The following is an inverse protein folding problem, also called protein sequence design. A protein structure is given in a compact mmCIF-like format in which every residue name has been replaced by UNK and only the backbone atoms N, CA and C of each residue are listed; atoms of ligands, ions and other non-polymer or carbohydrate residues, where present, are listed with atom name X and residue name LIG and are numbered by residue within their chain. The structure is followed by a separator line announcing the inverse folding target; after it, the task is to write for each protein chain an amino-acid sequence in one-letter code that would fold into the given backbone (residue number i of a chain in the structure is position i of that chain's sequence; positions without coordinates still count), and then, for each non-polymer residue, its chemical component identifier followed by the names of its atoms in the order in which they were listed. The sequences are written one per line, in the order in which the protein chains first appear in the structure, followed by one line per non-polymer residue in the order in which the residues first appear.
data_IF_430321382089
#
_entry.id   IF_430321382089
#
_cell.length_a   1.000
_cell.length_b   1.000
_cell.length_c   1.000
_cell.angle_alpha   90.00
_cell.angle_beta   90.00
_cell.angle_gamma   90.00
#
_symmetry.space_group_name_H-M   'P 1'
#
loop_
_entity.id
_entity.type
_entity.pdbx_description
1 polymer ?
#
# COMPACT_ATOMS: atom_id res chain seq x y z
N UNK A 1 -26.29 35.82 -7.85
CA UNK A 1 -26.54 36.23 -9.83
C UNK A 1 -26.39 37.66 -10.22
N UNK A 2 -25.48 38.09 -10.11
CA UNK A 2 -24.98 39.76 -11.11
C UNK A 2 -23.70 39.29 -11.71
N UNK A 3 -24.11 39.91 -12.90
CA UNK A 3 -22.74 39.59 -14.36
C UNK A 3 -21.85 41.13 -13.98
N UNK A 4 -20.31 41.13 -14.33
CA UNK A 4 -19.33 41.86 -14.82
C UNK A 4 -19.79 42.15 -16.14
N UNK A 5 -20.44 43.73 -16.40
CA UNK A 5 -19.64 43.95 -17.97
C UNK A 5 -18.40 43.75 -18.25
N UNK A 6 -17.85 43.88 -19.62
CA UNK A 6 -17.05 43.57 -20.52
C UNK A 6 -16.33 45.08 -20.81
N UNK A 7 -14.92 45.71 -20.83
CA UNK A 7 -14.15 46.19 -21.30
C UNK A 7 -12.54 46.33 -21.38
N UNK A 8 -12.33 46.03 -22.12
CA UNK A 8 -10.96 46.10 -22.11
C UNK A 8 -10.33 47.81 -22.73
N UNK A 9 -9.18 48.29 -22.05
CA UNK A 9 -7.86 49.31 -22.34
C UNK A 9 -7.15 49.32 -21.54
N UNK A 10 -6.02 48.85 -21.09
CA UNK A 10 -4.92 49.47 -21.45
C UNK A 10 -3.48 48.46 -21.10
N UNK A 11 -2.60 48.99 -22.38
CA UNK A 11 -1.46 48.38 -22.50
C UNK A 11 -0.60 49.21 -23.06
N UNK A 12 0.66 49.58 -22.51
CA UNK A 12 2.04 49.09 -23.08
C UNK A 12 2.65 48.61 -21.99
N UNK A 13 3.52 47.58 -21.63
CA UNK A 13 5.22 47.65 -21.78
C UNK A 13 5.71 46.74 -23.12
N UNK A 14 5.92 47.16 -23.80
CA UNK A 14 6.85 46.99 -25.18
C UNK A 14 7.86 46.67 -24.25
N UNK A 15 8.94 45.81 -24.11
CA UNK A 15 10.31 45.59 -24.35
C UNK A 15 10.25 43.87 -24.61
N UNK A 16 11.22 43.85 -26.29
CA UNK A 16 11.93 42.32 -26.50
C UNK A 16 11.01 41.08 -26.94
N UNK A 17 10.46 40.57 -27.14
CA UNK A 17 10.18 39.15 -27.80
C UNK A 17 11.18 38.63 -28.12
N UNK A 18 12.10 37.97 -26.99
CA UNK A 18 12.79 37.17 -27.49
C UNK A 18 11.51 35.64 -27.61
N UNK A 19 11.45 35.52 -29.06
CA UNK A 19 10.77 34.20 -29.49
C UNK A 19 11.29 33.19 -28.83
N UNK A 20 11.25 32.52 -27.79
CA UNK A 20 11.02 30.88 -27.36
C UNK A 20 10.57 30.39 -27.96
N UNK A 21 10.81 29.49 -29.17
CA UNK A 21 10.33 28.81 -29.41
C UNK A 21 9.77 27.29 -28.63
N UNK A 22 8.26 27.06 -28.88
CA UNK A 22 8.09 26.65 -28.16
C UNK A 22 8.24 24.76 -28.42
N UNK A 23 8.99 23.98 -28.03
CA UNK A 23 9.88 22.75 -28.25
C UNK A 23 8.78 22.04 -28.56
N UNK A 24 8.74 21.57 -29.94
CA UNK A 24 7.78 20.85 -30.91
C UNK A 24 8.43 19.48 -29.86
N UNK A 25 7.14 18.90 -29.11
CA UNK A 25 7.35 17.22 -28.47
C UNK A 25 7.41 16.87 -29.30
N UNK A 26 9.06 16.13 -29.78
CA UNK A 26 9.20 15.19 -30.52
C UNK A 26 8.48 13.91 -30.14
N UNK A 27 8.00 13.49 -31.17
CA UNK A 27 7.23 11.79 -31.06
C UNK A 27 7.85 11.09 -30.19
N UNK A 28 7.51 10.68 -29.11
CA UNK A 28 8.21 9.88 -28.31
C UNK A 28 8.57 8.48 -28.76
N UNK A 29 10.04 8.34 -29.40
CA UNK A 29 9.79 6.80 -30.51
C UNK A 29 9.06 5.77 -29.42
N UNK A 30 8.43 4.93 -29.74
CA UNK A 30 8.04 3.70 -28.44
C UNK A 30 9.32 3.33 -28.23
N UNK A 31 9.16 2.73 -26.82
CA UNK A 31 10.47 2.12 -26.01
C UNK A 31 9.97 0.95 -26.63
N UNK A 32 11.00 -0.12 -27.03
CA UNK A 32 10.82 -1.48 -27.30
C UNK A 32 10.11 -2.21 -26.29
N UNK A 33 8.98 -2.63 -26.13
CA UNK A 33 8.69 -3.40 -25.35
C UNK A 33 10.17 -4.45 -25.10
N UNK A 34 10.54 -4.87 -24.73
CA UNK A 34 11.72 -5.49 -23.88
C UNK A 34 10.56 -6.58 -23.24
N UNK A 35 10.85 -8.05 -23.68
CA UNK A 35 10.36 -9.28 -22.80
C UNK A 35 10.80 -9.52 -21.72
N UNK A 36 11.14 -9.17 -21.09
CA UNK A 36 11.97 -9.82 -19.21
C UNK A 36 11.74 -10.74 -19.42
N UNK A 37 12.21 -11.83 -19.13
CA UNK A 37 11.72 -13.65 -18.02
C UNK A 37 11.49 -12.58 -16.58
N UNK A 38 10.51 -13.56 -16.22
CA UNK A 38 10.29 -13.50 -14.98
C UNK A 38 11.14 -14.43 -13.94
N UNK A 39 12.16 -13.78 -12.87
CA UNK A 39 12.80 -14.75 -12.17
C UNK A 39 12.29 -15.81 -11.73
N UNK A 40 12.93 -16.74 -11.82
CA UNK A 40 12.17 -18.24 -10.85
C UNK A 40 11.99 -18.26 -9.45
N UNK A 41 11.06 -18.17 -8.84
CA UNK A 41 10.48 -17.84 -7.55
C UNK A 41 9.21 -18.89 -6.80
N UNK A 42 9.75 -19.27 -5.46
CA UNK A 42 8.52 -20.11 -4.99
C UNK A 42 6.86 -19.65 -4.72
N UNK A 43 6.43 -20.23 -4.79
CA UNK A 43 5.11 -19.86 -4.81
C UNK A 43 4.53 -19.36 -3.90
N UNK A 44 3.62 -18.50 -3.13
CA UNK A 44 3.08 -17.87 -1.81
C UNK A 44 1.82 -17.45 -2.08
N UNK A 45 0.63 -18.36 -1.53
CA UNK A 45 -0.57 -17.83 -1.71
C UNK A 45 -0.67 -16.64 -0.50
N UNK A 46 -1.77 -15.60 -0.77
CA UNK A 46 -2.74 -14.90 -0.43
C UNK A 46 -4.03 -14.83 -0.39
N UNK A 47 -4.70 -15.65 0.23
CA UNK A 47 -6.17 -16.02 0.42
C UNK A 47 -6.32 -16.62 -0.89
N UNK A 48 -7.82 -16.02 -1.74
CA UNK A 48 -6.87 -16.45 -3.11
C UNK A 48 -6.64 -16.32 -4.21
N UNK A 49 -5.27 -15.62 -3.82
CA UNK A 49 -4.25 -15.22 -5.10
C UNK A 49 -3.13 -15.85 -5.09
N UNK A 50 -2.39 -16.50 -5.75
CA UNK A 50 -0.77 -17.00 -5.53
C UNK A 50 0.10 -15.60 -6.17
N UNK A 51 1.35 -15.56 -5.85
CA UNK A 51 2.16 -14.69 -5.92
C UNK A 51 3.48 -15.72 -6.30
N UNK A 52 4.26 -15.85 -7.08
CA UNK A 52 5.36 -16.52 -7.93
C UNK A 52 5.20 -17.80 -8.60
N UNK A 53 6.22 -18.32 -9.06
CA UNK A 53 6.39 -19.74 -9.99
C UNK A 53 5.49 -19.57 -11.08
N UNK A 54 5.57 -18.28 -11.88
CA UNK A 54 4.80 -17.85 -13.14
C UNK A 54 3.43 -17.53 -12.94
N UNK A 55 3.05 -17.42 -11.76
CA UNK A 55 1.71 -17.11 -11.12
C UNK A 55 1.73 -15.12 -11.65
N UNK A 56 0.35 -14.72 -11.96
CA UNK A 56 0.20 -13.42 -13.04
C UNK A 56 0.94 -12.67 -11.39
N UNK A 57 1.05 -11.07 -12.06
CA UNK A 57 1.62 -9.94 -11.48
C UNK A 57 0.32 -9.52 -10.35
N UNK A 58 0.46 -9.76 -9.53
CA UNK A 58 -0.69 -9.35 -8.38
C UNK A 58 0.05 -7.83 -8.37
N UNK A 59 -1.59 -7.31 -8.22
CA UNK A 59 -1.76 -5.43 -8.57
C UNK A 59 -2.20 -5.99 -6.41
N UNK A 60 -1.48 -4.66 -6.24
CA UNK A 60 -1.80 -3.99 -4.35
C UNK A 60 -1.55 -3.09 -4.52
N UNK A 61 -2.15 -2.44 -3.49
CA UNK A 61 -2.85 -1.27 -2.44
C UNK A 61 -2.85 -1.12 -1.42
N UNK A 62 -3.00 0.27 -1.05
CA UNK A 62 -3.36 0.40 0.41
C UNK A 62 -3.99 1.37 0.67
N UNK A 63 -4.65 1.27 1.54
CA UNK A 63 -5.70 2.68 2.01
C UNK A 63 -5.16 3.59 2.19
N UNK A 64 -5.87 5.14 2.52
CA UNK A 64 -5.28 5.98 3.08
C UNK A 64 -6.46 6.91 3.78
N UNK A 65 -7.53 6.20 4.11
CA UNK A 65 -8.13 6.65 5.16
C UNK A 65 -8.02 6.24 6.53
N UNK A 66 -8.54 6.44 7.31
CA UNK A 66 -7.56 6.12 8.79
C UNK A 66 -8.45 5.10 9.29
N UNK A 67 -7.71 3.70 9.33
CA UNK A 67 -8.20 2.37 9.84
C UNK A 67 -9.23 2.32 11.04
N UNK A 68 -9.11 3.59 11.61
CA UNK A 68 -10.64 3.35 12.77
C UNK A 68 -11.98 4.46 12.07
N UNK A 69 -11.75 4.41 11.02
CA UNK A 69 -13.21 4.73 10.30
C UNK A 69 -13.83 3.85 9.25
N UNK A 70 -13.89 2.81 10.14
CA UNK A 70 -14.45 1.98 9.36
C UNK A 70 -15.03 2.01 8.36
N UNK A 71 -16.21 2.72 8.34
CA UNK A 71 -17.02 3.01 7.04
C UNK A 71 -16.48 3.37 5.90
N UNK A 72 -15.29 4.46 5.90
CA UNK A 72 -14.79 5.03 5.27
C UNK A 72 -13.46 4.03 4.76
N UNK A 73 -12.99 3.18 5.47
CA UNK A 73 -11.86 1.83 5.29
C UNK A 73 -12.14 1.03 4.14
N UNK A 74 -13.52 0.48 4.99
CA UNK A 74 -14.17 -0.69 3.98
C UNK A 74 -14.71 -0.06 2.46
N UNK A 75 -14.90 1.31 2.41
CA UNK A 75 -15.89 1.72 1.26
C UNK A 75 -14.43 1.64 0.62
N UNK A 76 -13.48 2.11 0.88
CA UNK A 76 -12.39 2.39 -0.29
C UNK A 76 -11.46 0.40 -0.16
N UNK A 77 -11.41 0.00 0.48
CA UNK A 77 -11.50 -1.41 0.37
C UNK A 77 -12.09 -1.85 -0.84
N UNK A 78 -12.96 -1.51 -1.22
CA UNK A 78 -14.26 -2.40 -1.68
C UNK A 78 -13.57 -1.46 -3.17
N UNK A 79 -13.48 -0.34 -3.45
CA UNK A 79 -13.33 0.58 -4.39
C UNK A 79 -11.97 0.31 -4.92
N UNK A 80 -10.71 0.00 -4.34
CA UNK A 80 -9.69 -0.62 -4.68
C UNK A 80 -9.61 -2.01 -5.12
N UNK A 81 -10.39 -2.92 -4.54
CA UNK A 81 -10.42 -4.41 -5.18
C UNK A 81 -11.32 -4.37 -6.40
N UNK A 82 -12.45 -3.74 -6.49
CA UNK A 82 -13.45 -3.57 -7.44
C UNK A 82 -12.55 -3.13 -8.83
N UNK A 83 -11.64 -1.77 -8.82
CA UNK A 83 -10.58 -1.32 -9.25
C UNK A 83 -9.92 -2.92 -9.80
N UNK A 84 -9.38 -3.60 -9.46
CA UNK A 84 -8.57 -4.60 -10.06
C UNK A 84 -7.39 -4.94 -8.75
N UNK A 85 -7.80 -4.54 -7.48
CA UNK A 85 -6.41 -4.63 -6.20
C UNK A 85 -6.34 -6.29 -6.03
N UNK A 86 -5.87 -6.95 -6.48
CA UNK A 86 -6.00 -8.59 -5.60
C UNK A 86 -5.18 -8.57 -4.40
N UNK A 87 -4.77 -7.76 -4.22
CA UNK A 87 -4.38 -7.34 -2.17
C UNK A 87 -4.70 -5.96 -2.04
N UNK A 88 -5.42 -5.70 -0.88
CA UNK A 88 -5.53 -4.22 -0.07
C UNK A 88 -5.05 -4.49 1.08
N UNK A 89 -3.78 -3.21 1.32
CA UNK A 89 -3.20 -2.83 2.72
C UNK A 89 -3.67 -2.25 3.51
N UNK A 90 -3.43 -2.47 4.85
CA UNK A 90 -4.44 -1.37 5.95
C UNK A 90 -3.52 -1.09 6.89
N UNK A 91 -2.98 -0.02 7.49
CA UNK A 91 -1.86 0.16 8.87
C UNK A 91 -2.54 0.06 9.82
N UNK A 92 -1.91 -0.66 10.81
CA UNK A 92 -2.41 -1.12 11.92
C UNK A 92 -1.14 -0.76 13.21
N UNK A 93 -1.46 0.19 14.42
CA UNK A 93 -0.56 0.82 15.08
C UNK A 93 -1.14 1.02 16.44
N UNK A 94 -2.70 0.53 16.45
CA UNK A 94 -2.81 0.65 17.84
C UNK A 94 -4.05 -0.65 17.92
N UNK A 95 -4.17 -1.08 18.98
CA UNK A 95 -5.47 -1.96 19.35
C UNK A 95 -6.73 -1.85 18.89
N UNK A 96 -6.51 -0.14 18.49
CA UNK A 96 -8.03 0.30 18.37
C UNK A 96 -8.16 0.12 16.43
N UNK A 97 -6.96 0.34 16.12
CA UNK A 97 -6.83 -0.14 14.46
C UNK A 97 -6.65 -1.85 14.05
N UNK A 98 -6.63 -2.50 14.98
CA UNK A 98 -6.54 -4.04 14.94
C UNK A 98 -8.44 -4.57 15.37
N UNK A 99 -9.43 -3.88 16.17
CA UNK A 99 -10.30 -4.17 15.96
C UNK A 99 -10.90 -3.91 15.07
N UNK A 100 -10.69 -2.46 14.52
CA UNK A 100 -11.33 -2.04 13.43
C UNK A 100 -11.24 -2.68 11.75
N UNK A 101 -10.00 -3.26 12.03
CA UNK A 101 -9.50 -4.48 10.87
C UNK A 101 -10.29 -5.71 11.05
N UNK A 102 -10.82 -5.97 11.98
CA UNK A 102 -12.18 -7.38 12.65
C UNK A 102 -12.92 -6.74 11.92
N UNK A 103 -13.69 -5.65 12.28
CA UNK A 103 -14.87 -5.19 11.88
C UNK A 103 -15.17 -5.04 10.12
N UNK A 104 -13.85 -4.04 9.77
CA UNK A 104 -13.57 -4.36 7.94
C UNK A 104 -13.47 -5.11 7.79
N UNK A 105 -13.03 -6.53 7.95
CA UNK A 105 -12.66 -7.79 7.30
C UNK A 105 -14.04 -8.28 7.21
N UNK A 106 -15.19 -8.69 7.88
CA UNK A 106 -16.20 -8.68 7.98
C UNK A 106 -16.80 -8.01 6.89
N UNK A 107 -16.85 -6.81 6.05
CA UNK A 107 -17.67 -6.42 4.95
C UNK A 107 -17.01 -6.47 3.44
N UNK A 108 -16.09 -7.42 3.62
CA UNK A 108 -15.17 -7.45 2.44
C UNK A 108 -14.65 -9.00 2.19
N UNK A 109 -14.61 -9.18 0.85
CA UNK A 109 -14.03 -10.80 0.20
C UNK A 109 -12.55 -10.46 -0.31
N UNK A 110 -12.13 -8.83 -0.21
CA UNK A 110 -10.83 -8.59 -0.95
C UNK A 110 -9.84 -9.28 0.07
N UNK A 111 -9.06 -9.37 -0.31
CA UNK A 111 -7.28 -10.11 0.34
C UNK A 111 -6.57 -9.23 1.01
N UNK A 112 -7.09 -8.71 2.40
CA UNK A 112 -6.19 -7.45 3.40
C UNK A 112 -5.49 -8.08 3.76
N UNK A 113 -4.53 -7.63 3.76
CA UNK A 113 -2.74 -7.68 4.13
C UNK A 113 -2.96 -6.25 5.37
N UNK A 114 -2.20 -6.65 6.20
CA UNK A 114 -2.16 -5.73 7.71
C UNK A 114 -0.50 -5.04 7.14
N UNK A 115 -0.27 -3.84 7.55
CA UNK A 115 1.19 -3.20 7.63
C UNK A 115 1.26 -3.12 8.82
N UNK A 116 1.55 -3.61 9.98
CA UNK A 116 2.49 -3.96 11.22
C UNK A 116 3.05 -2.92 10.93
N UNK A 117 2.76 -1.58 11.59
CA UNK A 117 3.80 -0.38 12.17
C UNK A 117 4.53 -0.56 13.45
N UNK A 118 4.56 -0.47 14.51
CA UNK A 118 5.87 -0.67 15.87
C UNK A 118 4.94 -1.36 16.57
N UNK A 119 4.05 -1.91 16.73
CA UNK A 119 3.12 -3.00 17.55
C UNK A 119 3.22 -4.58 16.80
N UNK A 120 4.22 -5.22 16.89
CA UNK A 120 4.65 -6.44 16.62
C UNK A 120 3.24 -7.40 17.08
N UNK A 121 2.75 -7.02 18.38
CA UNK A 121 1.71 -8.00 19.43
C UNK A 121 0.59 -8.25 18.58
N UNK A 122 0.17 -6.94 17.61
CA UNK A 122 -0.89 -6.71 17.37
C UNK A 122 -1.40 -7.99 16.13
N UNK A 123 -0.49 -8.79 15.75
CA UNK A 123 -0.56 -9.77 14.79
C UNK A 123 -1.08 -10.82 15.52
N UNK A 124 -1.62 -11.23 16.74
CA UNK A 124 -2.40 -12.33 17.46
C UNK A 124 -3.91 -11.91 16.88
N UNK A 125 -4.25 -10.12 16.86
CA UNK A 125 -5.86 -9.66 16.77
C UNK A 125 -5.86 -9.83 15.60
N UNK A 126 -4.91 -9.90 14.49
CA UNK A 126 -5.51 -9.40 13.02
C UNK A 126 -5.14 -10.42 12.24
N UNK A 127 -4.33 -11.26 12.70
CA UNK A 127 -3.86 -12.83 11.96
C UNK A 127 -5.40 -13.66 11.46
N UNK A 128 -5.86 -13.45 12.55
CA UNK A 128 -7.59 -15.03 11.92
C UNK A 128 -8.36 -14.12 11.05
N UNK A 129 -8.42 -12.73 10.45
CA UNK A 129 -9.37 -12.09 9.54
C UNK A 129 -8.60 -11.54 8.74
N UNK A 130 -7.57 -11.54 8.40
CA UNK A 130 -6.12 -11.04 6.77
C UNK A 130 -5.63 -12.35 6.50
N UNK A 131 -5.50 -11.78 5.22
CA UNK A 131 -4.53 -13.13 4.34
C UNK A 131 -3.43 -13.14 4.62
N UNK A 132 -2.74 -11.95 4.69
CA UNK A 132 -1.10 -11.48 5.13
C UNK A 132 -0.97 -10.62 6.01
N UNK A 133 0.15 -11.18 6.36
CA UNK A 133 0.75 -9.79 7.63
C UNK A 133 2.05 -9.10 6.80
N UNK A 134 2.50 -7.89 6.87
CA UNK A 134 3.89 -7.56 6.76
C UNK A 134 4.52 -6.71 7.84
N UNK A 135 5.58 -7.03 8.35
CA UNK A 135 6.32 -6.03 9.46
C UNK A 135 7.76 -5.49 8.33
N UNK A 136 7.76 -4.45 9.18
CA UNK A 136 9.53 -4.00 9.11
C UNK A 136 9.98 -4.29 10.42
N UNK A 137 11.54 -5.40 9.78
CA UNK A 137 12.38 -5.75 11.29
C UNK A 137 12.79 -4.30 12.17
N UNK A 138 13.28 -3.53 11.48
CA UNK A 138 13.60 -2.32 11.49
C UNK A 138 12.45 -1.34 12.90
N UNK A 139 11.39 -2.06 13.20
CA UNK A 139 10.55 -1.44 13.83
C UNK A 139 10.37 -1.98 15.19
N UNK A 140 10.86 -2.84 15.14
CA UNK A 140 10.37 -4.32 16.78
C UNK A 140 11.13 -4.23 17.48
N UNK A 141 11.92 -2.96 17.78
CA UNK A 141 12.22 -2.26 18.74
C UNK A 141 11.72 -1.32 19.70
N UNK A 142 10.12 -0.59 19.15
CA UNK A 142 9.51 0.30 19.77
C UNK A 142 9.16 -0.47 21.20
N UNK A 143 8.29 -1.75 20.78
CA UNK A 143 7.79 -2.20 22.00
C UNK A 143 8.74 -3.18 22.76
N UNK A 144 8.50 -3.08 23.88
CA UNK A 144 9.45 -4.40 25.05
C UNK A 144 10.92 -4.83 24.55
N UNK A 145 11.07 -3.62 24.46
CA UNK A 145 12.94 -3.27 24.10
C UNK A 145 13.59 -4.29 24.86
N UNK A 146 13.54 -4.54 25.63
CA UNK A 146 14.45 -6.07 26.51
C UNK A 146 14.51 -7.53 25.88
N UNK A 147 13.00 -7.66 24.99
CA UNK A 147 12.93 -8.77 24.38
C UNK A 147 13.61 -8.96 23.14
N UNK A 148 14.68 -9.88 23.04
CA UNK A 148 15.23 -10.04 21.73
C UNK A 148 14.20 -10.26 20.36
N UNK A 149 14.56 -9.39 19.56
CA UNK A 149 14.01 -9.59 18.12
C UNK A 149 13.20 -10.83 17.67
N UNK A 150 14.14 -11.73 17.63
CA UNK A 150 13.83 -13.07 17.12
C UNK A 150 12.76 -13.86 18.05
N UNK A 151 12.21 -13.33 19.42
CA UNK A 151 11.31 -13.77 20.13
C UNK A 151 10.45 -12.78 19.12
N UNK A 152 9.94 -11.93 19.47
CA UNK A 152 9.23 -10.93 18.51
C UNK A 152 8.93 -11.43 16.85
N UNK A 153 9.89 -11.84 15.96
CA UNK A 153 9.93 -12.46 15.18
C UNK A 153 8.84 -14.24 15.10
N UNK A 154 9.62 -14.75 15.66
CA UNK A 154 8.52 -16.01 16.40
C UNK A 154 7.41 -15.91 16.72
N UNK A 155 6.71 -14.95 17.05
CA UNK A 155 5.68 -14.54 17.44
C UNK A 155 4.49 -14.28 16.24
N UNK A 156 5.30 -13.25 15.06
CA UNK A 156 4.68 -12.98 14.28
C UNK A 156 4.41 -14.06 13.46
N UNK A 157 5.42 -14.79 13.06
CA UNK A 157 5.16 -16.23 12.83
C UNK A 157 4.57 -17.28 12.92
N UNK A 158 4.18 -17.42 14.18
CA UNK A 158 3.26 -18.38 14.95
C UNK A 158 1.58 -18.11 14.48
N UNK A 159 1.72 -16.43 14.72
CA UNK A 159 0.24 -16.40 14.51
C UNK A 159 -0.09 -16.53 12.78
N UNK A 160 1.64 -16.26 12.08
CA UNK A 160 0.90 -16.09 10.69
C UNK A 160 0.70 -17.72 10.24
N UNK A 161 1.65 -18.96 10.69
CA UNK A 161 1.30 -19.91 10.51
C UNK A 161 -0.06 -20.90 11.01
N UNK A 162 -0.24 -20.38 12.30
CA UNK A 162 -1.65 -20.60 13.22
C UNK A 162 -3.02 -20.69 11.81
N UNK A 163 -3.46 -19.08 11.39
CA UNK A 163 -4.03 -18.76 10.86
C UNK A 163 -4.00 -18.34 9.09
N UNK A 164 -2.96 -19.35 8.67
CA UNK A 164 -2.43 -19.74 7.10
C UNK A 164 -2.27 -18.05 6.42
N UNK A 165 -1.64 -17.16 6.83
CA UNK A 165 -1.49 -15.71 6.53
C UNK A 165 -0.06 -15.90 5.64
N UNK A 166 0.18 -15.19 4.68
CA UNK A 166 1.60 -14.77 4.33
C UNK A 166 2.38 -13.71 4.70
N UNK A 167 3.24 -13.64 5.24
CA UNK A 167 4.21 -12.83 5.51
C UNK A 167 5.00 -12.44 4.44
N UNK A 168 5.14 -10.69 4.46
CA UNK A 168 5.76 -10.21 3.70
C UNK A 168 7.44 -9.45 4.89
N UNK A 169 8.58 -9.78 4.73
CA UNK A 169 9.20 -8.87 5.36
C UNK A 169 9.75 -7.77 4.74
N UNK A 170 9.65 -6.43 5.27
CA UNK A 170 9.71 -5.33 4.43
C UNK A 170 10.07 -4.42 4.70
N UNK A 171 11.58 -4.12 4.63
CA UNK A 171 12.77 -3.16 5.70
C UNK A 171 13.02 -2.24 3.95
N UNK A 172 12.78 -0.90 4.68
CA UNK A 172 12.75 0.26 3.77
C UNK A 172 14.56 0.50 4.53
N UNK A 173 15.10 1.12 3.33
CA UNK A 173 16.04 1.42 3.45
C UNK A 173 15.91 3.05 4.36
N UNK A 174 16.85 2.82 5.82
CA UNK A 174 17.13 4.51 6.42
C UNK A 174 18.21 4.73 4.88
N UNK A 175 18.19 5.21 4.01
CA UNK A 175 19.23 6.07 3.38
C UNK A 175 20.48 6.55 4.65
N UNK A 176 21.66 6.18 4.36
CA UNK A 176 22.37 6.81 5.88
C UNK A 176 23.08 7.99 4.88
N UNK A 177 22.19 9.30 6.01
CA UNK A 177 23.11 10.76 5.51
C UNK A 177 24.43 10.19 5.06
#
# INVERSE_FOLDING_TARGET
MLECPDGDDYNPITTRRHRFGVPTFRSRQAIPIVQLPRNPTRPVTIGSVTIGNGSPVAVQSMTATSTRDVAATSAQVRDLHDSGADVVRIAVDSTADAKAVVDIASETDANLAVDLQENYRLSEIVAPHVAKLRYNPGHLYHHEREKPWQEKVRGIVEQAANHDCAIRVGSTGFGRP
#
